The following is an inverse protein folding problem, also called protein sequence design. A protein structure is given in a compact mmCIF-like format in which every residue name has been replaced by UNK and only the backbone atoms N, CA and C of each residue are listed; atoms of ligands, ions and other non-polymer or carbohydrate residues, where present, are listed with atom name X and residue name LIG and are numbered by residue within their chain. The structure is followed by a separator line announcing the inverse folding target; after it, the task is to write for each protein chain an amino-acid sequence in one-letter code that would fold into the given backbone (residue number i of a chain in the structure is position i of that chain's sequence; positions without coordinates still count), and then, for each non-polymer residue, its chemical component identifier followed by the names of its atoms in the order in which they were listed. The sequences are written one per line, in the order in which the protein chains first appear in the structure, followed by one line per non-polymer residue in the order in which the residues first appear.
data_IF_005385967676
#
_entry.id   IF_005385967676
#
_cell.length_a   1.000
_cell.length_b   1.000
_cell.length_c   1.000
_cell.angle_alpha   90.00
_cell.angle_beta   90.00
_cell.angle_gamma   90.00
#
_symmetry.space_group_name_H-M   'P 1'
#
loop_
_entity.id
_entity.type
_entity.pdbx_description
1 polymer ?
#
# COMPACT_ATOMS: atom_id res chain seq x y z
N UNK A 1 -60.03 -12.48 -50.65
CA UNK A 1 -58.67 -12.58 -51.08
C UNK A 1 -58.02 -11.76 -51.61
N UNK A 2 -56.81 -10.95 -52.26
CA UNK A 2 -56.32 -10.60 -50.97
C UNK A 2 -55.55 -9.31 -51.46
N UNK A 3 -55.45 -8.17 -50.12
CA UNK A 3 -54.51 -7.06 -50.66
C UNK A 3 -54.34 -6.19 -49.70
N UNK A 4 -54.93 -6.24 -49.11
CA UNK A 4 -54.87 -5.55 -47.25
C UNK A 4 -53.82 -6.29 -46.60
N UNK A 5 -53.00 -7.36 -47.16
CA UNK A 5 -52.05 -8.22 -46.80
C UNK A 5 -50.32 -7.79 -46.83
N UNK A 6 -50.18 -6.64 -47.61
CA UNK A 6 -49.00 -6.16 -48.02
C UNK A 6 -48.38 -5.28 -47.27
N UNK A 7 -49.23 -4.62 -46.48
CA UNK A 7 -48.64 -3.23 -45.81
C UNK A 7 -48.32 -3.07 -43.98
N UNK A 8 -48.90 -5.07 -43.43
CA UNK A 8 -48.61 -5.60 -42.42
C UNK A 8 -47.01 -6.41 -42.15
N UNK A 9 -46.29 -6.48 -43.14
CA UNK A 9 -45.49 -6.84 -43.43
C UNK A 9 -44.24 -6.82 -43.03
N UNK A 10 -43.93 -5.49 -43.03
CA UNK A 10 -42.55 -4.35 -42.91
C UNK A 10 -42.25 -4.00 -41.19
N UNK A 11 -43.15 -4.10 -40.48
CA UNK A 11 -43.06 -3.58 -39.06
C UNK A 11 -42.61 -4.96 -38.34
N UNK A 12 -42.53 -5.93 -38.55
CA UNK A 12 -42.41 -6.93 -37.46
C UNK A 12 -41.06 -7.94 -37.81
N UNK A 13 -40.05 -6.68 -38.21
CA UNK A 13 -38.68 -7.45 -38.20
C UNK A 13 -37.77 -5.91 -37.14
N UNK A 14 -38.97 -5.58 -36.44
CA UNK A 14 -38.08 -4.52 -36.09
C UNK A 14 -38.44 -5.18 -34.77
N UNK A 15 -39.01 -6.38 -34.41
CA UNK A 15 -38.88 -7.43 -33.39
C UNK A 15 -38.15 -8.47 -33.08
N UNK A 16 -37.73 -8.85 -33.99
CA UNK A 16 -36.69 -9.72 -33.88
C UNK A 16 -34.89 -9.59 -34.02
N UNK A 17 -34.87 -7.98 -34.29
CA UNK A 17 -33.43 -7.72 -33.68
C UNK A 17 -33.32 -7.76 -31.96
N UNK A 18 -33.83 -8.45 -31.51
CA UNK A 18 -33.72 -8.61 -29.78
C UNK A 18 -32.17 -9.49 -30.26
N UNK A 19 -31.78 -9.93 -31.35
CA UNK A 19 -30.46 -10.21 -31.55
C UNK A 19 -29.37 -8.75 -31.06
N UNK A 20 -29.99 -7.80 -30.38
CA UNK A 20 -28.93 -7.01 -29.21
C UNK A 20 -29.22 -7.73 -28.01
N UNK A 21 -28.43 -8.67 -27.83
CA UNK A 21 -28.00 -9.38 -27.08
C UNK A 21 -26.05 -8.67 -27.15
N UNK A 22 -26.47 -7.45 -26.87
CA UNK A 22 -25.22 -6.99 -26.59
C UNK A 22 -24.96 -7.15 -25.36
N UNK A 23 -24.20 -8.31 -25.08
CA UNK A 23 -23.39 -8.63 -23.93
C UNK A 23 -22.79 -6.96 -22.98
N UNK A 24 -23.94 -7.00 -22.75
CA UNK A 24 -23.93 -5.87 -21.34
C UNK A 24 -22.99 -6.90 -20.45
N UNK A 25 -21.71 -6.96 -20.38
CA UNK A 25 -20.87 -7.24 -19.54
C UNK A 25 -20.73 -5.89 -18.75
N UNK A 26 -21.27 -5.73 -17.76
CA UNK A 26 -21.55 -4.45 -17.22
C UNK A 26 -20.36 -4.50 -15.95
N UNK A 27 -19.25 -3.83 -16.75
CA UNK A 27 -18.19 -3.40 -16.10
C UNK A 27 -18.14 -2.43 -15.09
N UNK A 28 -18.10 -2.55 -13.66
CA UNK A 28 -18.42 -1.46 -13.32
C UNK A 28 -16.66 -1.67 -12.48
N UNK A 29 -15.85 -0.16 -12.41
CA UNK A 29 -15.18 0.06 -11.90
C UNK A 29 -15.34 0.64 -10.41
N UNK A 30 -15.01 0.21 -9.42
CA UNK A 30 -15.29 0.95 -7.97
C UNK A 30 -13.79 1.20 -7.14
N UNK A 31 -13.58 2.67 -6.97
CA UNK A 31 -12.79 3.04 -6.34
C UNK A 31 -12.70 3.29 -5.15
N UNK A 32 -11.64 2.97 -3.81
CA UNK A 32 -11.98 3.57 -2.66
C UNK A 32 -10.63 3.93 -2.43
N UNK A 33 -10.57 5.29 -1.71
CA UNK A 33 -9.21 5.86 -0.97
C UNK A 33 -9.51 6.14 0.24
N UNK A 34 -8.60 5.46 0.84
CA UNK A 34 -8.36 5.88 2.23
C UNK A 34 -7.75 7.51 2.14
N UNK A 35 -7.84 8.60 3.10
CA UNK A 35 -7.31 9.83 4.03
C UNK A 35 -6.01 8.81 4.66
N UNK A 36 -4.86 9.70 4.42
CA UNK A 36 -3.22 9.30 4.82
C UNK A 36 -3.48 8.38 6.77
N UNK A 37 -3.32 7.51 6.66
CA UNK A 37 -3.35 5.97 7.86
C UNK A 37 -1.71 6.47 8.67
N UNK A 38 -1.62 7.53 9.78
CA UNK A 38 -0.07 7.48 10.50
C UNK A 38 -0.53 6.56 11.78
N UNK A 39 0.69 5.64 11.90
CA UNK A 39 0.89 5.34 12.74
C UNK A 39 2.05 5.72 13.95
N UNK A 40 2.04 5.73 15.18
CA UNK A 40 3.36 5.80 15.77
C UNK A 40 3.51 5.41 17.14
N UNK A 41 4.48 4.82 17.18
CA UNK A 41 5.37 4.25 18.17
C UNK A 41 6.26 4.97 19.38
N UNK A 42 5.78 5.07 20.31
CA UNK A 42 6.96 6.11 21.48
C UNK A 42 7.71 5.42 22.35
N UNK A 43 8.72 5.75 22.12
CA UNK A 43 10.12 5.22 23.47
C UNK A 43 10.08 3.81 23.17
N UNK A 44 10.61 3.51 22.06
CA UNK A 44 10.92 2.39 21.52
C UNK A 44 12.24 2.31 21.17
N UNK A 45 12.68 0.86 22.35
CA UNK A 45 13.68 0.43 22.46
C UNK A 45 14.81 -0.18 22.02
N UNK A 46 15.91 0.15 21.54
CA UNK A 46 17.02 -0.46 20.52
C UNK A 46 18.07 -0.71 21.53
N UNK A 47 18.47 -1.99 21.60
CA UNK A 47 19.72 -2.68 22.04
C UNK A 47 20.85 -1.88 21.10
N UNK A 48 21.93 -1.83 22.00
CA UNK A 48 23.08 -1.27 21.85
C UNK A 48 23.56 -2.07 20.81
N UNK A 49 24.57 -2.28 19.07
CA UNK A 49 24.96 -2.43 17.92
C UNK A 49 26.28 -3.70 18.82
N UNK A 50 25.70 -4.74 18.58
CA UNK A 50 27.14 -5.88 19.07
C UNK A 50 28.28 -5.83 18.08
N UNK A 51 29.80 -6.09 18.31
CA UNK A 51 31.08 -6.04 17.59
C UNK A 51 30.35 -6.16 15.93
N UNK A 52 31.01 -6.11 15.25
CA UNK A 52 30.36 -6.45 14.10
C UNK A 52 29.32 -6.39 13.64
N UNK A 53 28.37 -6.06 14.53
CA UNK A 53 26.71 -5.96 13.69
C UNK A 53 26.61 -4.66 12.92
N UNK A 54 25.95 -4.55 11.56
CA UNK A 54 26.03 -3.56 10.19
C UNK A 54 24.91 -2.72 10.31
N UNK A 55 23.69 -3.99 10.83
CA UNK A 55 22.31 -3.80 10.20
C UNK A 55 21.56 -3.71 11.44
N UNK A 56 20.77 -3.42 11.34
CA UNK A 56 19.28 -2.69 11.99
C UNK A 56 18.14 -2.84 11.92
N UNK A 57 17.23 -3.85 11.96
CA UNK A 57 15.95 -4.29 11.68
C UNK A 57 14.80 -3.79 12.71
N UNK A 58 14.00 -3.21 12.37
CA UNK A 58 12.40 -2.77 13.28
C UNK A 58 11.20 -3.05 11.76
N UNK A 59 10.57 -3.98 12.74
CA UNK A 59 8.87 -3.97 12.07
C UNK A 59 8.02 -2.94 12.86
N UNK A 60 6.79 -2.43 12.20
CA UNK A 60 6.32 -1.55 12.19
C UNK A 60 4.83 -2.26 11.86
N UNK A 61 3.87 -2.26 12.65
CA UNK A 61 2.19 -3.13 12.32
C UNK A 61 1.46 -1.81 11.97
N UNK A 62 1.18 -1.51 10.77
CA UNK A 62 0.31 -0.19 10.37
C UNK A 62 -1.13 -0.84 10.04
N UNK A 63 -2.56 -0.19 10.70
CA UNK A 63 -3.69 -0.88 10.43
C UNK A 63 -4.34 -0.31 9.51
N UNK A 64 -4.58 -1.48 8.61
CA UNK A 64 -5.61 -1.04 7.03
C UNK A 64 -6.81 -0.74 7.28
N UNK A 65 -7.65 -0.80 8.36
CA UNK A 65 -9.13 -0.76 8.68
C UNK A 65 -9.67 -1.75 7.98
N UNK A 66 -10.62 -1.19 7.40
CA UNK A 66 -11.60 -1.95 6.89
C UNK A 66 -12.10 -1.78 4.96
N UNK A 67 -11.04 -1.50 5.01
CA UNK A 67 -11.18 -0.82 3.51
C UNK A 67 -11.60 -1.63 2.36
N UNK A 68 -10.98 -3.14 2.61
CA UNK A 68 -11.24 -4.15 1.74
C UNK A 68 -12.47 -5.14 1.95
N UNK A 69 -13.13 -4.71 3.22
CA UNK A 69 -14.39 -5.52 3.43
C UNK A 69 -15.29 -4.81 3.06
N UNK A 70 -15.88 -3.61 2.30
CA UNK A 70 -16.70 -3.13 1.79
C UNK A 70 -16.56 -2.91 0.55
N UNK A 71 -14.97 -3.31 -0.15
CA UNK A 71 -15.03 -3.45 -1.58
C UNK A 71 -15.67 -5.11 -2.23
N UNK A 72 -16.75 -4.80 -3.34
CA UNK A 72 -17.18 -5.91 -3.99
C UNK A 72 -16.25 -7.04 -4.26
N UNK A 73 -16.69 -7.82 -4.55
CA UNK A 73 -15.63 -9.51 -5.28
C UNK A 73 -15.21 -8.79 -6.80
N UNK A 74 -14.31 -9.07 -6.89
CA UNK A 74 -13.77 -8.60 -7.70
C UNK A 74 -11.89 -8.94 -8.16
N UNK A 75 -11.36 -8.25 -8.94
CA UNK A 75 -9.81 -8.19 -8.75
C UNK A 75 -9.54 -6.86 -8.33
N UNK A 76 -8.96 -6.64 -7.48
CA UNK A 76 -8.60 -5.67 -6.34
C UNK A 76 -7.24 -5.10 -7.09
N UNK A 77 -7.11 -4.27 -7.88
CA UNK A 77 -5.91 -3.52 -8.05
C UNK A 77 -5.91 -2.28 -7.23
N UNK A 78 -4.84 -2.33 -5.92
CA UNK A 78 -4.34 -1.80 -4.72
C UNK A 78 -3.43 -1.31 -4.83
N UNK A 79 -2.84 0.68 -4.73
CA UNK A 79 -1.63 1.19 -4.54
C UNK A 79 -1.52 1.64 -3.40
N UNK A 80 -0.44 1.47 -3.11
CA UNK A 80 -0.09 2.18 -1.47
C UNK A 80 1.32 2.73 -1.61
N UNK A 81 1.09 3.75 -0.86
CA UNK A 81 2.13 5.38 -0.86
C UNK A 81 2.67 4.98 0.32
N UNK A 82 3.75 5.56 0.43
CA UNK A 82 4.09 5.75 2.03
C UNK A 82 4.89 6.81 2.14
N UNK A 83 4.28 7.60 2.58
CA UNK A 83 4.69 9.22 2.49
C UNK A 83 5.35 9.58 3.29
N UNK A 84 5.34 9.31 4.71
CA UNK A 84 6.29 9.62 5.60
C UNK A 84 7.17 8.44 6.61
N UNK A 85 8.26 8.20 7.13
CA UNK A 85 8.57 7.75 7.56
C UNK A 85 9.81 8.41 8.71
N UNK A 86 9.52 8.58 9.64
CA UNK A 86 10.55 8.73 10.87
C UNK A 86 10.82 8.52 11.81
N UNK A 87 11.88 8.13 12.37
CA UNK A 87 12.68 7.95 14.01
C UNK A 87 14.06 8.83 14.26
N UNK A 88 13.07 9.29 15.13
CA UNK A 88 13.67 10.29 15.99
C UNK A 88 13.85 9.75 17.40
N UNK A 89 15.43 10.15 17.76
CA UNK A 89 16.10 9.79 18.65
C UNK A 89 15.44 10.41 20.13
N UNK A 90 14.72 10.03 21.55
CA UNK A 90 14.35 10.43 22.31
C UNK A 90 15.64 10.20 23.30
N UNK A 91 16.49 9.72 24.00
CA UNK A 91 16.83 8.79 25.06
C UNK A 91 18.20 8.19 24.40
N UNK A 92 19.26 8.17 24.95
CA UNK A 92 20.94 7.94 24.62
C UNK A 92 21.40 8.58 23.60
N UNK A 93 22.33 8.43 23.03
CA UNK A 93 23.43 8.68 22.09
C UNK A 93 23.79 8.87 20.98
N UNK A 94 22.48 8.49 20.57
CA UNK A 94 22.33 7.34 19.11
C UNK A 94 22.49 8.33 18.18
N UNK A 95 23.85 8.58 17.11
CA UNK A 95 23.88 9.11 15.94
C UNK A 95 23.52 8.69 14.49
N UNK A 96 22.12 9.17 14.39
CA UNK A 96 21.94 8.27 12.96
C UNK A 96 22.49 8.69 11.59
N UNK A 97 23.42 9.63 11.58
CA UNK A 97 24.12 10.53 10.69
C UNK A 97 25.35 9.44 10.21
N UNK A 98 25.11 7.95 10.86
CA UNK A 98 26.67 7.22 10.48
C UNK A 98 25.98 6.23 9.64
N UNK A 99 24.80 6.42 9.31
CA UNK A 99 23.83 5.39 8.84
C UNK A 99 24.38 5.39 7.37
N UNK A 100 24.82 4.20 6.53
CA UNK A 100 24.70 4.71 5.20
C UNK A 100 23.36 4.33 4.43
N UNK A 101 22.58 3.06 4.44
CA UNK A 101 21.84 3.15 3.75
C UNK A 101 20.56 2.57 4.62
N UNK A 102 18.99 2.95 4.46
CA UNK A 102 17.81 3.09 5.08
C UNK A 102 17.02 2.32 3.79
N UNK A 103 16.44 1.26 4.37
CA UNK A 103 14.99 0.97 3.27
C UNK A 103 13.99 0.96 4.38
N UNK A 104 12.59 1.01 3.79
CA UNK A 104 11.82 1.10 4.46
C UNK A 104 10.61 -0.16 3.46
N UNK A 105 10.50 -1.04 3.65
CA UNK A 105 10.01 -2.45 2.69
C UNK A 105 8.29 -2.59 3.21
N UNK A 106 7.65 -3.22 2.49
CA UNK A 106 6.71 -3.60 2.54
C UNK A 106 6.11 -5.40 3.53
N UNK A 107 5.58 -6.17 4.04
CA UNK A 107 5.72 -7.13 4.37
C UNK A 107 4.29 -7.51 4.46
N UNK A 108 3.46 -8.94 4.13
CA UNK A 108 1.83 -9.39 4.79
C UNK A 108 2.65 -9.42 6.53
N UNK A 109 1.55 -9.72 6.69
CA UNK A 109 1.34 -9.98 8.13
C UNK A 109 1.76 -11.32 8.32
N UNK A 110 2.75 -11.77 9.70
CA UNK A 110 3.48 -13.15 9.64
C UNK A 110 3.92 -13.27 8.40
N UNK A 111 4.43 -13.27 7.67
CA UNK A 111 5.47 -14.04 6.27
C UNK A 111 6.76 -13.31 7.03
N UNK A 112 7.03 -13.71 6.01
CA UNK A 112 9.38 -13.44 6.29
C UNK A 112 9.55 -12.67 4.81
N UNK A 113 8.76 -13.57 4.05
CA UNK A 113 8.66 -12.37 2.86
C UNK A 113 8.39 -10.92 2.30
N UNK A 114 9.51 -10.08 2.00
CA UNK A 114 9.17 -8.12 1.75
C UNK A 114 8.84 -8.89 0.44
N UNK A 115 6.90 -8.05 0.33
CA UNK A 115 6.77 -7.90 -0.70
C UNK A 115 7.32 -7.03 -2.09
N UNK A 116 7.83 -5.90 -1.20
CA UNK A 116 8.41 -4.47 -1.61
C UNK A 116 9.42 -3.46 -1.47
N UNK A 117 10.68 -2.90 -1.71
CA UNK A 117 10.54 -1.70 -0.79
C UNK A 117 9.97 -0.65 -1.60
N UNK A 118 9.77 0.32 -0.71
CA UNK A 118 8.27 1.47 -0.89
C UNK A 118 9.42 2.92 -0.71
N UNK A 119 10.69 2.40 0.31
CA UNK A 119 11.48 3.77 0.40
C UNK A 119 13.20 2.98 0.18
N UNK A 120 13.63 3.80 0.04
CA UNK A 120 15.27 3.66 -0.15
C UNK A 120 16.19 5.27 -0.30
N UNK A 121 17.22 5.05 1.03
CA UNK A 121 17.85 6.24 0.82
C UNK A 121 19.18 5.30 1.11
N UNK A 122 20.33 6.47 0.05
CA UNK A 122 21.50 6.16 0.73
C UNK A 122 22.46 7.74 1.01
N UNK A 123 23.09 7.63 1.63
CA UNK A 123 24.24 8.48 1.46
C UNK A 123 24.60 9.05 0.64
N UNK A 124 25.11 10.38 0.25
CA UNK A 124 24.64 11.52 1.20
C UNK A 124 23.19 11.94 0.71
N UNK A 125 22.78 12.10 1.78
CA UNK A 125 21.25 12.36 1.68
C UNK A 125 20.82 13.11 2.78
N UNK A 126 19.48 14.10 2.76
CA UNK A 126 19.09 14.91 3.84
C UNK A 126 18.35 14.25 4.44
N UNK A 127 18.05 12.93 4.23
CA UNK A 127 17.14 11.94 4.97
C UNK A 127 17.54 11.58 6.55
N UNK A 128 19.32 11.94 6.83
CA UNK A 128 19.74 11.67 8.08
C UNK A 128 20.61 13.02 8.57
N UNK A 129 20.11 12.31 9.69
CA UNK A 129 20.68 13.68 10.52
C UNK A 129 21.24 13.28 12.24
N UNK A 130 21.79 13.61 12.96
CA UNK A 130 21.91 12.88 14.13
C UNK A 130 21.15 11.92 14.96
N UNK A 131 19.88 12.94 15.24
CA UNK A 131 19.04 12.63 16.21
C UNK A 131 17.56 12.43 15.21
N UNK A 132 17.96 12.32 14.12
CA UNK A 132 16.31 12.01 13.46
C UNK A 132 16.77 11.49 11.92
N UNK A 133 15.84 10.46 11.70
CA UNK A 133 15.96 9.80 10.07
C UNK A 133 14.15 10.48 9.83
N UNK A 134 14.24 10.93 8.50
CA UNK A 134 13.08 11.29 7.93
C UNK A 134 13.44 11.06 6.77
N UNK A 135 11.98 9.65 6.50
CA UNK A 135 12.16 9.39 4.73
C UNK A 135 10.82 10.19 4.07
N UNK A 136 10.51 10.17 2.80
CA UNK A 136 9.43 10.79 2.25
C UNK A 136 9.47 10.24 0.81
N UNK A 137 8.37 9.47 0.26
CA UNK A 137 8.26 9.83 -0.88
C UNK A 137 6.73 9.86 -1.10
N UNK A 138 6.71 10.47 -2.93
CA UNK A 138 5.58 10.07 -3.49
C UNK A 138 4.56 9.75 -4.34
N UNK A 139 5.58 8.14 -4.49
CA UNK A 139 5.38 7.49 -5.27
C UNK A 139 4.60 6.48 -4.91
N UNK A 140 3.32 6.01 -5.38
CA UNK A 140 2.41 4.59 -4.93
C UNK A 140 3.05 3.63 -5.63
N UNK A 141 2.48 2.27 -5.03
CA UNK A 141 3.25 1.24 -5.38
C UNK A 141 1.56 0.44 -5.72
N UNK A 142 1.66 -0.34 -6.68
CA UNK A 142 0.84 -1.31 -6.70
C UNK A 142 1.39 -2.40 -6.20
N UNK A 143 0.39 -3.08 -5.39
CA UNK A 143 0.33 -4.09 -4.51
C UNK A 143 -0.87 -5.18 -4.65
N UNK A 144 -1.29 -5.55 -5.38
CA UNK A 144 -2.45 -6.25 -5.36
C UNK A 144 -2.66 -6.84 -4.72
N UNK A 145 -4.51 -6.98 -4.37
CA UNK A 145 -5.18 -7.77 -2.76
C UNK A 145 -4.79 -7.01 -1.57
N UNK A 146 -3.86 -6.08 -1.07
CA UNK A 146 -3.34 -5.44 -0.21
C UNK A 146 -4.97 -4.84 0.39
N UNK A 147 -5.39 -4.32 0.09
CA UNK A 147 -7.04 -3.32 0.63
C UNK A 147 -7.72 -4.91 1.03
N UNK A 148 -7.15 -5.94 1.01
CA UNK A 148 -8.02 -6.73 2.00
C UNK A 148 -7.71 -7.50 2.95
N UNK A 149 -6.08 -7.19 3.16
CA UNK A 149 -6.02 -7.12 4.48
C UNK A 149 -6.34 -6.31 5.65
N UNK A 150 -6.32 -7.17 7.10
CA UNK A 150 -6.68 -5.99 8.06
C UNK A 150 -5.34 -4.90 8.39
N UNK A 151 -4.28 -5.25 8.23
CA UNK A 151 -3.04 -4.72 8.90
C UNK A 151 -1.57 -4.87 7.91
N UNK A 152 -0.60 -4.60 7.64
CA UNK A 152 0.54 -4.22 7.06
C UNK A 152 1.68 -4.19 8.29
N UNK A 153 3.13 -4.58 7.81
CA UNK A 153 4.05 -4.91 7.77
C UNK A 153 4.83 -3.24 7.74
N UNK A 154 5.30 -2.48 7.64
CA UNK A 154 6.44 -2.23 7.37
C UNK A 154 7.82 -2.52 8.42
N UNK A 155 8.84 -3.02 7.32
CA UNK A 155 9.74 -3.18 7.92
C UNK A 155 11.15 -2.11 7.63
N UNK A 156 11.31 -1.73 8.83
CA UNK A 156 12.52 -1.04 8.39
C UNK A 156 13.49 -1.62 8.50
N UNK A 157 15.03 -1.56 7.63
CA UNK A 157 16.28 -1.85 7.36
C UNK A 157 17.09 -0.80 7.26
N UNK A 158 18.07 -0.67 7.94
CA UNK A 158 19.27 0.16 8.40
C UNK A 158 20.44 -0.25 8.22
N UNK A 159 21.54 -0.36 7.36
CA UNK A 159 23.17 -0.43 7.44
C UNK A 159 23.61 0.92 7.66
N UNK A 160 24.73 0.29 8.23
CA UNK A 160 26.15 1.67 8.22
C UNK A 160 26.91 1.76 9.77
N UNK A 161 27.51 2.29 10.66
CA UNK A 161 27.83 2.30 11.75
C UNK A 161 26.34 2.44 12.33
N UNK A 162 26.19 1.37 13.34
CA UNK A 162 25.00 1.76 14.54
C UNK A 162 25.47 1.86 15.73
N UNK A 163 24.46 2.57 16.62
CA UNK A 163 24.92 2.83 17.95
C UNK A 163 25.35 1.88 18.77
N UNK A 164 26.32 2.01 19.55
CA UNK A 164 27.16 0.84 20.21
C UNK A 164 26.47 0.45 21.82
N UNK A 165 25.60 1.86 22.27
CA UNK A 165 25.20 2.17 23.54
C UNK A 165 23.58 1.78 23.38
N UNK A 166 22.66 1.25 24.16
CA UNK A 166 21.43 1.01 24.12
C UNK A 166 20.62 2.43 23.97
N UNK A 167 19.84 2.67 23.33
CA UNK A 167 19.07 3.90 23.27
C UNK A 167 17.62 3.94 22.74
N UNK A 168 16.74 4.90 22.96
CA UNK A 168 15.29 5.05 22.55
C UNK A 168 14.99 5.93 21.66
N UNK A 169 13.69 5.64 20.60
CA UNK A 169 13.30 6.54 19.85
C UNK A 169 11.61 6.71 19.72
N UNK A 170 11.27 7.48 19.12
CA UNK A 170 9.72 7.62 18.60
C UNK A 170 9.92 7.48 16.87
N UNK A 171 8.99 6.41 16.72
CA UNK A 171 8.97 6.14 15.38
C UNK A 171 7.61 6.65 14.79
N UNK A 172 7.66 7.11 13.74
CA UNK A 172 5.84 7.33 13.30
C UNK A 172 6.05 7.11 11.01
N UNK A 173 5.29 6.31 10.88
CA UNK A 173 4.66 5.98 9.66
C UNK A 173 3.46 6.58 8.93
N UNK A 174 3.40 7.05 7.95
CA UNK A 174 1.95 7.18 7.29
C UNK A 174 2.23 6.80 6.03
N UNK A 175 0.98 6.36 5.83
CA UNK A 175 1.07 5.09 4.52
C UNK A 175 -0.85 6.01 3.41
N UNK A 176 -0.49 6.30 2.52
CA UNK A 176 -1.69 6.09 1.77
C UNK A 176 -2.30 4.90 0.98
N UNK A 177 -3.77 4.66 0.76
CA UNK A 177 -4.06 3.48 0.02
C UNK A 177 -5.12 3.72 -0.62
N UNK A 178 -5.32 3.36 -1.68
CA UNK A 178 -6.08 3.37 -2.98
C UNK A 178 -6.57 2.29 -3.88
N UNK A 179 -7.43 1.65 -3.36
CA UNK A 179 -8.34 0.14 -4.12
C UNK A 179 -8.87 0.54 -4.87
N UNK A 180 -8.79 -0.14 -6.39
CA UNK A 180 -9.63 -0.22 -7.83
C UNK A 180 -9.78 -1.38 -7.75
N UNK A 181 -11.41 -1.53 -7.86
CA UNK A 181 -12.31 -2.88 -7.91
C UNK A 181 -12.74 -2.95 -9.19
N UNK A 182 -12.52 -3.80 -10.47
CA UNK A 182 -13.03 -4.74 -11.98
C UNK A 182 -13.56 -5.43 -11.29
N UNK A 183 -15.29 -4.96 -11.18
CA UNK A 183 -16.38 -6.09 -10.88
C UNK A 183 -17.03 -6.45 -12.08
N UNK A 184 -16.93 -7.98 -12.40
CA UNK A 184 -17.49 -8.19 -13.38
C UNK A 184 -18.83 -8.95 -13.28
N UNK A 185 -20.01 -8.22 -13.44
CA UNK A 185 -21.39 -9.29 -13.01
C UNK A 185 -21.94 -9.61 -14.06
N UNK A 186 -22.23 -11.01 -14.56
CA UNK A 186 -23.26 -11.20 -15.31
C UNK A 186 -24.21 -11.06 -14.86
N UNK A 187 -25.26 -10.75 -15.49
CA UNK A 187 -26.71 -10.33 -15.35
C UNK A 187 -27.27 -11.36 -16.27
N UNK A 188 -27.72 -12.34 -15.92
CA UNK A 188 -28.43 -13.20 -16.65
C UNK A 188 -30.08 -13.11 -16.50
#
# INVERSE_FOLDING_TARGET
MPALARALLLTTLALLASGCRKIADTFFVVTAETDQICQSESGVSFSGAAPGQETLERTLEVPLGQIGQDLPEGRVDTELSLQLFTLEVTDGDADLSKLQTVKVSLRRQGSTELIRTLLEYSQPSQAFSPNLLALRAVEATSVPDLARDERLELVLEARGTLPAQAWTANIKACVGVRAEVHAFRFIF
#
